data_IF_848217514983
#
_entry.id   IF_848217514983
#
_cell.length_a   1.000
_cell.length_b   1.000
_cell.length_c   1.000
_cell.angle_alpha   90.00
_cell.angle_beta   90.00
_cell.angle_gamma   90.00
#
_symmetry.space_group_name_H-M   'P 1'
#
loop_
_entity.id
_entity.type
_entity.pdbx_description
1 polymer ?
#
# COMPACT_ATOMS: atom_id res chain seq x y z
N UNK A 1 5.49 48.95 -34.31
CA UNK A 1 5.85 49.41 -32.78
C UNK A 1 5.00 49.68 -32.25
N UNK A 2 3.75 49.17 -31.83
CA UNK A 2 2.95 49.29 -30.14
C UNK A 2 3.21 49.19 -29.14
N UNK A 3 4.08 50.50 -28.53
CA UNK A 3 4.95 50.53 -27.39
C UNK A 3 3.21 49.90 -26.26
N UNK A 4 3.04 49.27 -25.53
CA UNK A 4 2.27 49.17 -24.91
C UNK A 4 2.88 49.51 -23.28
N UNK A 5 2.61 51.10 -22.91
CA UNK A 5 2.76 51.41 -21.87
C UNK A 5 1.74 50.82 -20.66
N UNK A 6 1.96 50.22 -19.68
CA UNK A 6 1.39 49.62 -18.84
C UNK A 6 1.07 50.73 -17.66
N UNK A 7 0.34 51.25 -17.31
CA UNK A 7 0.30 52.34 -16.24
C UNK A 7 -0.71 52.05 -15.53
N UNK A 8 -0.54 51.56 -14.99
CA UNK A 8 -2.01 50.92 -13.37
C UNK A 8 -1.42 50.22 -12.30
N UNK A 9 -1.81 50.71 -11.34
CA UNK A 9 -1.21 50.40 -10.01
C UNK A 9 -1.26 48.95 -9.44
N UNK A 10 0.02 48.67 -9.06
CA UNK A 10 0.26 47.21 -8.36
C UNK A 10 1.49 47.47 -7.53
N UNK A 11 1.30 46.51 -6.33
CA UNK A 11 2.29 46.86 -5.19
C UNK A 11 3.38 46.36 -5.52
N UNK A 12 4.74 46.83 -4.64
CA UNK A 12 6.13 46.30 -4.91
C UNK A 12 6.05 44.87 -4.54
N UNK A 13 6.54 44.07 -5.70
CA UNK A 13 6.64 42.20 -5.75
C UNK A 13 6.09 42.05 -7.00
N UNK A 14 6.32 41.85 -8.09
CA UNK A 14 5.79 41.94 -9.55
C UNK A 14 6.19 40.88 -9.96
N UNK A 15 5.71 39.89 -8.81
CA UNK A 15 5.04 38.39 -9.49
C UNK A 15 3.82 38.50 -10.21
N UNK A 16 3.05 37.82 -10.98
CA UNK A 16 1.83 37.67 -11.76
C UNK A 16 1.57 36.49 -11.17
N UNK A 17 0.26 36.38 -10.13
CA UNK A 17 -0.37 35.12 -9.54
C UNK A 17 -1.31 34.67 -10.47
N UNK A 18 -1.36 34.37 -11.70
CA UNK A 18 -1.69 34.51 -12.81
C UNK A 18 -0.68 33.47 -13.39
N UNK A 19 -0.80 32.13 -13.47
CA UNK A 19 -0.19 30.99 -13.96
C UNK A 19 -0.27 30.84 -15.64
N UNK A 20 -0.50 31.94 -15.90
CA UNK A 20 -0.80 32.21 -17.86
C UNK A 20 0.06 32.28 -18.26
N UNK A 21 1.47 32.18 -17.97
CA UNK A 21 2.73 32.60 -18.21
C UNK A 21 3.94 31.32 -17.84
N UNK A 22 4.37 30.95 -19.09
CA UNK A 22 5.56 29.93 -18.56
C UNK A 22 6.78 30.44 -17.92
N UNK A 23 7.09 29.34 -16.90
CA UNK A 23 8.58 29.74 -16.35
C UNK A 23 9.48 30.42 -17.31
N UNK A 24 10.53 31.43 -17.21
CA UNK A 24 11.03 31.97 -18.25
C UNK A 24 12.43 31.10 -18.34
N UNK A 25 13.44 31.09 -19.20
CA UNK A 25 15.01 30.41 -19.16
C UNK A 25 15.47 30.39 -17.60
N UNK A 26 15.44 31.98 -17.32
CA UNK A 26 15.96 32.59 -16.15
C UNK A 26 15.63 31.86 -14.50
N UNK A 27 14.43 31.26 -14.77
CA UNK A 27 13.74 30.62 -13.74
C UNK A 27 13.88 29.06 -13.89
N UNK A 28 13.75 28.60 -14.62
CA UNK A 28 14.19 26.82 -15.28
C UNK A 28 15.71 26.52 -15.08
N UNK A 29 16.59 27.66 -15.39
CA UNK A 29 17.92 27.67 -16.49
C UNK A 29 18.10 26.62 -17.22
N UNK A 30 17.22 26.26 -17.84
CA UNK A 30 17.14 25.58 -19.02
C UNK A 30 16.62 26.69 -20.38
N UNK A 31 18.08 26.62 -21.44
CA UNK A 31 18.21 27.65 -22.03
C UNK A 31 17.59 27.20 -23.27
N UNK A 32 16.55 26.74 -24.39
CA UNK A 32 16.19 26.52 -25.39
C UNK A 32 16.83 27.17 -27.04
N UNK A 33 17.38 28.20 -26.79
CA UNK A 33 17.44 29.44 -27.81
C UNK A 33 16.67 30.10 -28.09
N UNK A 34 15.66 30.43 -27.56
CA UNK A 34 14.39 31.43 -27.93
C UNK A 34 13.99 32.68 -26.57
N UNK A 35 14.02 33.63 -26.97
CA UNK A 35 13.75 34.97 -25.82
C UNK A 35 12.72 34.23 -24.81
N UNK A 36 10.91 34.20 -25.44
CA UNK A 36 9.97 33.75 -25.32
C UNK A 36 10.14 32.01 -25.36
N UNK A 37 9.70 31.41 -24.35
CA UNK A 37 9.21 29.64 -24.20
C UNK A 37 7.72 29.86 -24.74
N UNK A 38 7.15 30.67 -24.98
CA UNK A 38 5.62 30.75 -25.84
C UNK A 38 6.22 30.92 -27.40
N UNK A 39 7.20 31.53 -27.88
CA UNK A 39 7.65 31.45 -29.64
C UNK A 39 7.80 29.65 -29.57
N UNK A 40 8.09 29.14 -29.03
CA UNK A 40 8.41 27.43 -29.36
C UNK A 40 7.84 26.63 -30.29
N UNK A 41 6.05 27.36 -30.19
CA UNK A 41 5.20 26.52 -30.72
C UNK A 41 5.47 24.37 -30.10
N UNK A 42 3.79 24.35 -30.60
CA UNK A 42 3.79 23.02 -30.23
C UNK A 42 3.72 21.97 -31.93
N UNK A 43 4.73 20.88 -31.54
CA UNK A 43 4.82 20.10 -32.35
C UNK A 43 4.13 18.52 -32.05
N UNK A 44 3.22 18.34 -32.40
CA UNK A 44 2.29 17.37 -32.20
C UNK A 44 2.83 15.92 -32.65
N UNK A 45 2.68 14.75 -32.02
CA UNK A 45 3.08 13.48 -32.59
C UNK A 45 3.37 13.38 -33.97
N UNK A 46 4.08 12.78 -34.94
CA UNK A 46 4.47 12.24 -36.12
C UNK A 46 3.46 11.35 -36.57
N UNK A 47 2.56 10.55 -35.41
CA UNK A 47 1.98 9.20 -35.58
C UNK A 47 0.81 9.53 -34.58
N UNK A 48 -0.33 8.70 -34.60
CA UNK A 48 -1.60 8.82 -33.88
C UNK A 48 -0.44 7.53 -32.80
N UNK A 49 -0.73 7.92 -31.39
CA UNK A 49 -0.65 7.30 -30.17
C UNK A 49 -1.83 7.12 -29.47
N UNK A 50 -1.98 5.62 -29.15
CA UNK A 50 -2.98 4.85 -28.22
C UNK A 50 -4.46 4.57 -28.71
N UNK A 51 -4.77 5.07 -30.40
CA UNK A 51 -5.61 4.71 -30.90
C UNK A 51 -6.44 3.67 -31.34
N UNK A 52 -5.20 2.37 -31.24
CA UNK A 52 -5.46 1.31 -31.21
C UNK A 52 -5.39 0.27 -30.16
N UNK A 53 -5.31 1.34 -29.00
CA UNK A 53 -5.19 0.39 -27.62
C UNK A 53 -6.12 -0.14 -27.57
N UNK A 54 -6.46 -0.83 -26.38
CA UNK A 54 -7.52 -1.98 -25.61
C UNK A 54 -8.30 -0.33 -25.03
N UNK A 55 -9.58 -0.98 -24.63
CA UNK A 55 -10.16 0.50 -24.30
C UNK A 55 -11.15 1.16 -25.11
N UNK A 56 -10.58 1.49 -26.00
CA UNK A 56 -10.99 2.71 -26.80
C UNK A 56 -11.97 2.75 -27.50
N UNK A 57 -12.46 0.85 -27.59
CA UNK A 57 -14.45 0.62 -28.28
C UNK A 57 -15.39 0.56 -27.05
N UNK A 58 -16.13 0.83 -27.27
CA UNK A 58 -17.50 0.51 -25.57
C UNK A 58 -17.52 -0.93 -25.58
N UNK A 59 -17.27 -1.97 -26.73
CA UNK A 59 -16.98 -3.26 -26.46
C UNK A 59 -16.02 -3.70 -25.47
N UNK A 60 -14.45 -2.96 -25.33
CA UNK A 60 -13.47 -3.43 -24.61
C UNK A 60 -13.57 -2.65 -23.17
N UNK A 61 -14.55 -1.76 -23.04
CA UNK A 61 -14.25 -0.51 -22.29
C UNK A 61 -15.49 -1.82 -21.01
N UNK A 62 -16.49 -2.79 -21.75
CA UNK A 62 -17.34 -3.48 -21.21
C UNK A 62 -16.64 -4.40 -20.69
N UNK A 63 -15.71 -5.36 -21.69
CA UNK A 63 -15.19 -6.59 -21.04
C UNK A 63 -14.22 -6.27 -20.23
N UNK A 64 -13.43 -4.93 -20.18
CA UNK A 64 -12.09 -4.90 -19.70
C UNK A 64 -10.40 -5.47 -19.80
N UNK A 65 -9.71 -4.60 -19.48
CA UNK A 65 -8.72 -5.53 -20.04
C UNK A 65 -8.01 -6.98 -18.88
N UNK A 66 -7.69 -8.18 -20.10
CA UNK A 66 -7.54 -9.49 -19.02
C UNK A 66 -5.78 -8.48 -18.01
N UNK A 67 -6.02 -10.01 -16.97
CA UNK A 67 -4.24 -9.74 -16.44
C UNK A 67 -3.04 -9.53 -17.38
N UNK A 68 -3.41 -10.53 -17.89
CA UNK A 68 -2.00 -11.06 -19.13
C UNK A 68 -1.89 -10.06 -20.13
N UNK A 69 -3.23 -8.95 -21.28
CA UNK A 69 -2.75 -7.84 -21.67
C UNK A 69 -2.07 -6.92 -20.64
N UNK A 70 -2.67 -6.24 -19.66
CA UNK A 70 -1.64 -6.07 -18.56
C UNK A 70 0.03 -6.14 -18.30
N UNK A 71 0.14 -7.42 -18.48
CA UNK A 71 1.16 -7.93 -17.91
C UNK A 71 2.00 -7.43 -19.55
N UNK A 72 1.50 -7.59 -20.49
CA UNK A 72 2.23 -7.17 -21.94
C UNK A 72 2.30 -5.78 -22.02
N UNK A 73 1.69 -4.90 -21.32
CA UNK A 73 2.37 -3.46 -21.55
C UNK A 73 3.08 -3.52 -20.42
N UNK A 74 3.78 -3.94 -19.58
CA UNK A 74 4.49 -3.90 -18.83
C UNK A 74 6.19 -3.89 -19.20
N UNK A 75 7.27 -3.15 -18.81
CA UNK A 75 8.39 -3.47 -19.06
C UNK A 75 8.78 -4.05 -17.77
N UNK A 76 9.56 -5.00 -17.33
CA UNK A 76 10.18 -5.77 -16.59
C UNK A 76 11.35 -4.64 -15.94
N UNK A 77 11.27 -4.11 -14.72
CA UNK A 77 11.86 -2.87 -13.64
C UNK A 77 13.26 -3.54 -14.16
N UNK A 78 14.38 -3.35 -14.44
CA UNK A 78 15.54 -3.79 -13.80
C UNK A 78 16.77 -4.15 -12.72
N UNK A 79 15.83 -2.97 -12.00
CA UNK A 79 15.87 -2.94 -10.13
C UNK A 79 15.65 -3.18 -9.39
N UNK A 80 14.64 -3.81 -9.75
CA UNK A 80 13.20 -4.98 -9.30
C UNK A 80 13.75 -6.37 -9.73
N UNK A 81 14.82 -6.20 -10.91
CA UNK A 81 15.81 -7.95 -10.69
C UNK A 81 16.33 -7.75 -10.02
N UNK A 82 16.52 -7.73 -8.81
CA UNK A 82 17.12 -8.46 -7.43
C UNK A 82 15.93 -9.41 -7.83
N UNK A 83 16.64 -10.89 -7.91
CA UNK A 83 16.01 -12.02 -7.50
C UNK A 83 14.53 -11.96 -6.83
N UNK A 84 13.62 -12.61 -7.84
CA UNK A 84 12.20 -12.92 -7.72
C UNK A 84 12.20 -13.29 -6.09
N UNK A 85 10.73 -12.67 -5.33
CA UNK A 85 11.83 -12.78 -3.32
C UNK A 85 10.66 -14.66 -3.16
N UNK A 86 10.14 -14.91 -4.36
CA UNK A 86 9.96 -16.19 -4.15
C UNK A 86 11.04 -17.24 -5.06
N UNK A 87 11.81 -16.69 -5.71
CA UNK A 87 12.91 -17.39 -6.36
C UNK A 87 14.11 -18.36 -5.16
N UNK A 88 13.75 -17.49 -3.84
CA UNK A 88 14.18 -18.43 -2.65
C UNK A 88 12.91 -19.05 -1.35
N UNK A 89 12.14 -19.64 -1.99
CA UNK A 89 10.81 -20.47 -1.41
C UNK A 89 11.29 -20.56 0.22
N UNK A 90 12.46 -20.73 0.70
CA UNK A 90 13.15 -21.52 1.98
C UNK A 90 13.55 -20.19 2.93
N UNK A 91 13.33 -19.02 2.77
CA UNK A 91 13.97 -17.76 3.86
C UNK A 91 12.72 -17.68 4.14
N UNK A 92 12.54 -17.21 5.30
CA UNK A 92 11.67 -16.85 6.59
C UNK A 92 11.81 -15.25 6.12
N UNK A 93 11.46 -14.32 5.75
CA UNK A 93 11.31 -12.37 5.98
C UNK A 93 11.72 -12.18 4.75
N UNK A 94 11.87 -12.99 3.44
CA UNK A 94 11.70 -12.34 1.56
C UNK A 94 13.15 -12.04 2.01
N UNK A 95 13.04 -10.40 1.44
CA UNK A 95 14.05 -9.71 1.08
C UNK A 95 14.49 -9.34 1.94
N UNK A 96 14.38 -9.29 3.49
CA UNK A 96 14.68 -8.17 4.33
C UNK A 96 15.77 -8.81 5.22
N UNK A 97 17.30 -8.07 5.41
CA UNK A 97 18.21 -8.02 5.70
C UNK A 97 19.04 -9.01 6.63
N UNK A 98 17.57 -9.41 7.27
CA UNK A 98 17.55 -10.30 8.46
C UNK A 98 17.09 -11.32 8.54
N UNK A 99 16.50 -11.28 7.34
CA UNK A 99 15.68 -12.79 6.90
C UNK A 99 16.97 -13.98 6.89
N UNK A 100 16.13 -15.39 7.83
CA UNK A 100 17.51 -16.38 7.58
C UNK A 100 16.27 -17.93 7.12
N UNK A 101 17.05 -18.56 6.77
CA UNK A 101 16.32 -20.16 6.35
C UNK A 101 15.06 -20.43 7.28
N UNK A 102 14.38 -20.84 6.88
CA UNK A 102 13.37 -21.69 7.12
C UNK A 102 13.15 -22.26 8.17
N UNK A 103 14.63 -23.34 7.85
CA UNK A 103 15.01 -24.22 8.96
C UNK A 103 15.64 -23.71 10.15
N UNK A 104 16.53 -22.95 9.99
CA UNK A 104 17.28 -21.81 11.21
C UNK A 104 15.75 -21.18 11.87
N UNK A 105 14.99 -20.85 11.42
CA UNK A 105 14.06 -19.66 11.98
C UNK A 105 13.15 -20.43 12.98
N UNK A 106 13.47 -19.89 14.29
CA UNK A 106 12.27 -20.50 15.46
C UNK A 106 11.19 -19.95 15.22
N UNK A 107 10.35 -20.71 14.54
CA UNK A 107 8.88 -20.95 14.32
C UNK A 107 8.70 -21.39 15.26
N UNK A 108 8.01 -20.51 16.72
CA UNK A 108 8.10 -21.10 18.04
C UNK A 108 7.37 -22.29 18.48
N UNK A 109 7.74 -22.91 19.60
CA UNK A 109 6.97 -24.25 19.96
C UNK A 109 5.43 -23.76 20.12
N UNK A 110 5.08 -24.98 19.92
CA UNK A 110 3.72 -24.88 19.17
C UNK A 110 2.50 -23.93 20.53
N UNK A 111 3.20 -23.09 21.35
CA UNK A 111 2.39 -22.17 21.85
C UNK A 111 1.55 -21.39 21.43
N UNK A 112 1.64 -21.51 20.49
CA UNK A 112 0.05 -20.79 19.47
C UNK A 112 -0.70 -21.87 19.11
N UNK A 113 -1.96 -22.32 20.07
CA UNK A 113 -3.09 -23.11 19.61
C UNK A 113 -3.55 -22.83 18.36
N UNK A 114 -3.74 -24.00 17.50
CA UNK A 114 -4.48 -23.94 16.52
C UNK A 114 -6.21 -23.61 16.02
N UNK A 115 -6.61 -23.50 17.72
CA UNK A 115 -8.24 -23.00 17.70
C UNK A 115 -7.71 -21.99 18.66
N UNK A 116 -8.97 -20.98 18.48
CA UNK A 116 -8.80 -20.01 19.06
C UNK A 116 -9.90 -20.23 20.54
N UNK A 117 -9.69 -19.59 21.44
CA UNK A 117 -10.63 -19.86 22.73
C UNK A 117 -12.31 -18.61 22.16
N UNK A 118 -13.05 -19.67 23.20
CA UNK A 118 -14.24 -19.15 22.67
C UNK A 118 -14.74 -18.07 23.76
N UNK A 119 -16.13 -17.75 24.83
CA UNK A 119 -16.31 -16.95 24.82
C UNK A 119 -15.72 -17.12 26.79
N UNK A 120 -15.14 -15.85 27.40
CA UNK A 120 -14.19 -16.19 28.40
C UNK A 120 -15.45 -15.53 29.36
N UNK A 121 -15.36 -16.36 30.54
CA UNK A 121 -16.40 -16.31 31.75
C UNK A 121 -15.73 -16.14 32.70
N UNK A 122 -15.36 -14.36 33.87
CA UNK A 122 -15.05 -14.84 34.75
C UNK A 122 -15.81 -15.43 35.92
N UNK A 123 -15.15 -16.01 37.30
CA UNK A 123 -15.69 -17.29 38.26
C UNK A 123 -17.35 -16.65 39.15
N UNK A 124 -17.23 -14.84 39.03
CA UNK A 124 -18.52 -14.40 39.67
C UNK A 124 -19.83 -13.82 38.26
N UNK A 125 -19.36 -14.25 37.34
CA UNK A 125 -19.87 -13.81 35.89
C UNK A 125 -20.46 -12.73 35.37
N UNK A 126 -19.56 -11.98 36.07
CA UNK A 126 -19.59 -10.18 36.25
C UNK A 126 -20.59 -9.75 36.77
N UNK A 127 -21.65 -10.69 37.62
CA UNK A 127 -22.79 -10.01 38.26
C UNK A 127 -22.75 -9.80 39.87
N UNK A 128 -21.83 -10.50 40.39
CA UNK A 128 -21.15 -10.51 41.83
C UNK A 128 -20.09 -9.74 42.12
N UNK A 129 -19.72 -9.93 43.73
CA UNK A 129 -18.78 -9.41 43.98
C UNK A 129 -17.38 -10.34 43.96
N UNK A 130 -16.81 -9.57 42.73
CA UNK A 130 -15.17 -9.98 42.15
C UNK A 130 -14.71 -10.48 43.81
N UNK A 131 -14.11 -12.04 43.98
CA UNK A 131 -13.31 -12.09 45.19
C UNK A 131 -12.23 -12.78 44.48
N UNK A 132 -11.95 -13.02 43.23
CA UNK A 132 -10.56 -13.17 42.69
C UNK A 132 -9.45 -12.03 42.56
N UNK A 133 -8.67 -12.25 43.41
CA UNK A 133 -7.68 -11.59 42.94
C UNK A 133 -6.75 -11.19 41.30
N UNK A 134 -6.81 -12.36 40.87
CA UNK A 134 -6.06 -13.16 39.47
C UNK A 134 -7.26 -12.81 38.84
N UNK A 135 -6.66 -12.35 37.33
CA UNK A 135 -7.43 -12.50 36.15
C UNK A 135 -7.40 -13.49 35.55
N UNK A 136 -8.33 -14.54 35.73
CA UNK A 136 -9.04 -15.66 35.16
C UNK A 136 -10.26 -15.52 34.80
N UNK A 137 -10.63 -16.41 33.81
CA UNK A 137 -11.83 -16.84 33.18
C UNK A 137 -11.72 -18.46 32.50
N UNK A 138 -12.94 -18.71 32.71
CA UNK A 138 -13.33 -19.82 32.15
C UNK A 138 -13.79 -19.97 30.50
N UNK A 139 -13.49 -20.45 29.48
CA UNK A 139 -14.06 -20.75 27.98
C UNK A 139 -15.38 -21.43 28.44
N UNK A 140 -16.36 -20.91 28.09
CA UNK A 140 -17.83 -21.40 27.83
C UNK A 140 -18.36 -21.70 26.93
N UNK A 141 -17.55 -21.89 25.33
CA UNK A 141 -17.69 -22.01 24.39
C UNK A 141 -18.17 -20.85 23.39
N UNK A 142 -18.06 -21.20 22.54
CA UNK A 142 -18.55 -19.80 20.79
C UNK A 142 -19.69 -19.04 21.16
N UNK A 143 -19.69 -17.78 21.38
CA UNK A 143 -20.28 -16.64 21.49
C UNK A 143 -21.14 -16.98 19.97
N UNK A 144 -21.69 -17.51 19.09
CA UNK A 144 -22.74 -17.36 17.71
C UNK A 144 -21.60 -16.11 16.87
N UNK A 145 -20.46 -16.04 17.24
CA UNK A 145 -19.66 -14.55 16.44
C UNK A 145 -19.61 -13.46 17.19
N UNK A 146 -20.21 -13.33 18.47
CA UNK A 146 -20.28 -12.00 19.20
C UNK A 146 -19.11 -12.05 20.14
N UNK A 147 -17.86 -12.88 19.90
CA UNK A 147 -16.69 -12.60 20.54
C UNK A 147 -15.61 -11.18 20.70
N UNK A 148 -15.24 -11.21 21.51
CA UNK A 148 -14.87 -9.34 21.88
C UNK A 148 -13.19 -9.75 21.13
N UNK A 149 -12.37 -8.53 20.69
CA UNK A 149 -11.45 -8.83 20.47
C UNK A 149 -10.15 -9.06 21.16
N UNK A 150 -10.40 -9.26 22.29
CA UNK A 150 -9.63 -9.44 23.37
C UNK A 150 -9.47 -11.32 23.15
N UNK A 151 -10.94 -12.37 23.32
CA UNK A 151 -11.47 -13.59 23.25
C UNK A 151 -11.19 -13.67 21.65
N UNK A 152 -10.76 -12.96 20.87
CA UNK A 152 -10.81 -13.49 19.50
C UNK A 152 -8.83 -13.12 19.17
N UNK A 153 -8.30 -12.63 19.99
CA UNK A 153 -6.92 -12.77 19.77
C UNK A 153 -6.33 -13.99 20.77
N UNK A 154 -7.32 -14.65 21.86
CA UNK A 154 -6.31 -15.91 22.83
C UNK A 154 -6.94 -17.35 22.28
N UNK A 155 -5.79 -18.06 22.16
CA UNK A 155 -5.25 -19.62 21.56
C UNK A 155 -5.55 -20.40 22.75
N UNK A 156 -6.09 -21.54 22.34
CA UNK A 156 -5.59 -23.14 23.27
C UNK A 156 -4.87 -23.68 22.42
N UNK A 157 -4.10 -23.63 23.99
CA UNK A 157 -2.50 -24.61 23.82
C UNK A 157 -2.93 -25.91 24.39
N UNK A 158 -2.94 -27.01 23.70
CA UNK A 158 -2.81 -28.15 24.81
C UNK A 158 -2.04 -28.80 25.31
N UNK A 159 -2.09 -28.89 26.82
CA UNK A 159 -0.79 -29.22 27.58
C UNK A 159 -0.26 -30.57 27.00
N UNK A 160 0.12 -31.44 26.36
CA UNK A 160 1.41 -32.30 26.50
C UNK A 160 1.72 -33.10 27.60
N UNK A 161 1.56 -32.13 28.65
CA UNK A 161 2.19 -32.39 30.06
C UNK A 161 1.30 -32.98 31.12
N UNK A 162 -0.32 -33.40 30.80
CA UNK A 162 -0.94 -34.77 31.89
C UNK A 162 -1.31 -35.97 31.84
N UNK A 163 -0.46 -36.45 30.84
CA UNK A 163 -0.49 -37.88 30.94
C UNK A 163 0.48 -38.75 31.20
N UNK A 164 0.57 -38.13 32.37
CA UNK A 164 1.81 -39.74 33.13
C UNK A 164 1.02 -40.54 34.43
N UNK A 165 0.43 -41.22 34.41
CA UNK A 165 0.09 -42.00 35.28
C UNK A 165 0.46 -43.34 34.94
#
# INVERSE_FOLDING_TARGET
MTHHENTGSESLGSYSLDDEDQLQPEDTLDDRGLDDLLDEGYSPPERPRGVDAFGTTLAEQRRRESIEQRLAHEVPDPANAFEDPLADPDMVGGDDPDAIAAEDDFLGDGEVGGRRSGRLMAPDHGAREDTESDMVADDVGIDGGGSSAEEAAVHIIEDERWDRD
#
